data_IF_685366587546
#
_entry.id   IF_685366587546
#
_cell.length_a   1.000
_cell.length_b   1.000
_cell.length_c   1.000
_cell.angle_alpha   90.00
_cell.angle_beta   90.00
_cell.angle_gamma   90.00
#
_symmetry.space_group_name_H-M   'P 1'
#
loop_
_entity.id
_entity.type
_entity.pdbx_description
1 polymer ?
#
# COMPACT_ATOMS: atom_id res chain seq x y z
N UNK A 1 11.53 -11.39 2.86
CA UNK A 1 10.74 -12.62 3.72
C UNK A 1 11.74 -13.97 3.49
N UNK A 2 12.23 -14.04 5.12
CA UNK A 2 13.94 -14.31 4.99
C UNK A 2 13.42 -15.85 4.90
N UNK A 3 12.25 -16.63 5.02
CA UNK A 3 11.82 -18.42 4.57
C UNK A 3 11.14 -18.85 3.97
N UNK A 4 9.77 -18.35 3.39
CA UNK A 4 9.14 -17.86 3.00
C UNK A 4 7.48 -18.45 3.79
N UNK A 5 6.31 -18.42 2.58
CA UNK A 5 5.11 -18.20 3.52
C UNK A 5 4.90 -19.37 4.16
N UNK A 6 5.10 -20.53 4.43
CA UNK A 6 4.45 -21.62 5.28
C UNK A 6 5.81 -21.40 6.47
N UNK A 7 6.74 -21.48 6.68
CA UNK A 7 7.44 -20.55 7.66
C UNK A 7 7.34 -19.56 8.06
N UNK A 8 6.22 -18.30 7.58
CA UNK A 8 5.46 -17.50 8.35
C UNK A 8 4.02 -17.65 8.77
N UNK A 9 3.46 -19.05 8.94
CA UNK A 9 2.55 -19.62 9.17
C UNK A 9 2.74 -20.40 10.24
N UNK A 10 3.94 -21.02 10.21
CA UNK A 10 4.39 -21.69 11.57
C UNK A 10 4.77 -21.28 12.46
N UNK A 11 5.00 -19.83 12.30
CA UNK A 11 5.57 -19.35 13.39
C UNK A 11 4.47 -18.11 14.12
N UNK A 12 3.36 -18.16 13.41
CA UNK A 12 1.95 -17.72 13.95
C UNK A 12 1.15 -18.37 14.50
N UNK A 13 0.13 -18.10 15.74
CA UNK A 13 -0.63 -19.05 16.12
C UNK A 13 -2.02 -19.24 15.55
N UNK A 14 -2.05 -20.67 15.92
CA UNK A 14 -3.15 -21.28 15.47
C UNK A 14 -4.29 -20.93 15.06
N UNK A 15 -4.82 -19.63 15.57
CA UNK A 15 -5.94 -18.85 15.39
C UNK A 15 -5.78 -18.01 14.07
N UNK A 16 -4.34 -17.58 13.92
CA UNK A 16 -4.39 -16.76 13.07
C UNK A 16 -3.83 -17.46 11.59
N UNK A 17 -2.95 -18.65 11.86
CA UNK A 17 -3.25 -19.57 10.95
C UNK A 17 -4.68 -20.38 9.99
N UNK A 18 -5.46 -20.31 11.07
CA UNK A 18 -6.95 -20.66 10.52
C UNK A 18 -7.79 -19.46 9.73
N UNK A 19 -7.43 -18.48 10.27
CA UNK A 19 -7.47 -17.33 9.76
C UNK A 19 -7.53 -16.71 8.55
N UNK A 20 -6.39 -16.65 8.22
CA UNK A 20 -5.86 -16.60 6.66
C UNK A 20 -5.81 -17.74 5.95
N UNK A 21 -5.80 -19.17 6.28
CA UNK A 21 -6.09 -20.45 5.24
C UNK A 21 -7.94 -20.01 5.20
N UNK A 22 -8.57 -19.76 5.71
CA UNK A 22 -10.02 -19.29 5.43
C UNK A 22 -10.05 -18.19 4.56
N UNK A 23 -9.78 -17.28 4.31
CA UNK A 23 -9.89 -16.14 3.89
C UNK A 23 -8.85 -15.58 2.48
N UNK A 24 -7.68 -16.17 2.70
CA UNK A 24 -6.96 -15.85 1.49
C UNK A 24 -7.64 -15.98 -0.24
N UNK A 25 -8.73 -17.07 -0.15
CA UNK A 25 -8.70 -16.82 -1.34
C UNK A 25 -9.93 -15.93 -1.74
N UNK A 26 -10.57 -15.34 -0.80
CA UNK A 26 -11.30 -14.61 -0.81
C UNK A 26 -11.36 -13.36 -1.28
N UNK A 27 -9.78 -13.14 -0.48
CA UNK A 27 -9.06 -11.56 -0.61
C UNK A 27 -8.73 -11.57 -2.05
N UNK A 28 -8.11 -13.03 -2.53
CA UNK A 28 -7.33 -13.20 -3.97
C UNK A 28 -8.77 -13.00 -4.82
N UNK A 29 -9.96 -12.97 -5.12
CA UNK A 29 -10.41 -13.38 -5.65
C UNK A 29 -11.33 -11.98 -6.04
N UNK A 30 -11.55 -11.21 -5.04
CA UNK A 30 -11.83 -9.55 -4.40
C UNK A 30 -11.08 -8.83 -5.56
N UNK A 31 -9.94 -9.31 -5.14
CA UNK A 31 -8.16 -8.36 -5.54
C UNK A 31 -7.75 -8.75 -7.29
N UNK A 32 -8.06 -9.73 -7.58
CA UNK A 32 -7.74 -10.02 -8.79
C UNK A 32 -7.78 -9.58 -9.70
N UNK A 33 -9.48 -8.97 -9.72
CA UNK A 33 -9.62 -8.22 -11.29
C UNK A 33 -8.89 -6.89 -11.26
N UNK A 34 -8.93 -6.09 -10.12
CA UNK A 34 -8.23 -4.87 -9.82
C UNK A 34 -6.94 -4.91 -10.36
N UNK A 35 -6.01 -6.57 -10.15
CA UNK A 35 -4.79 -6.54 -10.57
C UNK A 35 -4.98 -6.85 -11.99
N UNK A 36 -5.65 -7.46 -12.53
CA UNK A 36 -5.29 -7.97 -13.58
C UNK A 36 -5.65 -6.61 -14.69
N UNK A 37 -6.61 -5.93 -14.48
CA UNK A 37 -6.76 -4.26 -15.09
C UNK A 37 -5.87 -3.72 -14.98
N UNK A 38 -4.81 -3.47 -14.19
CA UNK A 38 -3.34 -3.02 -13.77
C UNK A 38 -2.35 -3.51 -14.51
N UNK A 39 -2.36 -5.16 -15.07
CA UNK A 39 -0.76 -5.26 -15.72
C UNK A 39 -1.51 -5.17 -16.78
N UNK A 40 -3.14 -5.40 -17.59
CA UNK A 40 -3.16 -5.00 -18.81
C UNK A 40 -3.03 -3.25 -19.03
N UNK A 41 -3.00 -2.33 -18.00
CA UNK A 41 -2.72 -0.91 -18.00
C UNK A 41 -1.65 -0.81 -18.75
N UNK A 42 -0.79 -1.05 -17.94
CA UNK A 42 0.71 -1.54 -18.06
C UNK A 42 1.20 -2.22 -19.09
N UNK A 43 0.86 -3.67 -19.33
CA UNK A 43 1.50 -4.44 -20.76
C UNK A 43 0.81 -3.13 -21.92
N UNK A 44 -0.28 -2.78 -21.81
CA UNK A 44 -0.42 -2.23 -22.86
C UNK A 44 -0.28 -0.90 -23.25
N UNK A 45 0.87 -0.14 -22.37
CA UNK A 45 1.81 1.51 -22.42
C UNK A 45 0.97 2.22 -21.67
N UNK A 46 -0.63 2.18 -21.24
CA UNK A 46 -1.81 2.63 -21.03
C UNK A 46 -1.28 3.62 -20.02
N UNK A 47 -0.86 2.79 -18.83
CA UNK A 47 0.00 3.75 -17.44
C UNK A 47 1.19 4.69 -17.88
N UNK A 48 1.44 4.26 -18.65
CA UNK A 48 2.68 5.25 -19.17
C UNK A 48 3.05 6.43 -19.60
N UNK A 49 1.59 6.11 -21.01
CA UNK A 49 1.27 7.01 -21.74
C UNK A 49 0.46 8.35 -20.64
N UNK A 50 -0.55 7.69 -19.85
CA UNK A 50 -1.00 8.55 -18.48
C UNK A 50 -0.33 9.50 -17.97
N UNK A 51 0.84 8.68 -17.73
CA UNK A 51 1.58 9.28 -16.51
C UNK A 51 2.38 10.49 -17.11
N UNK A 52 3.25 10.09 -17.97
CA UNK A 52 3.67 11.67 -18.92
C UNK A 52 2.45 12.51 -19.44
N UNK A 53 1.38 12.38 -19.87
CA UNK A 53 0.26 13.71 -20.20
C UNK A 53 -0.14 14.01 -19.28
N UNK A 54 -0.03 13.36 -17.53
CA UNK A 54 -0.59 14.40 -16.56
C UNK A 54 0.94 15.19 -15.74
N UNK A 55 2.01 14.53 -15.84
CA UNK A 55 3.11 14.91 -15.39
C UNK A 55 3.27 16.32 -16.75
N UNK A 56 2.74 16.22 -17.47
CA UNK A 56 3.78 17.38 -18.66
C UNK A 56 2.44 18.76 -18.53
N UNK A 57 1.45 18.77 -17.16
CA UNK A 57 0.25 19.36 -17.35
C UNK A 57 0.95 21.05 -16.47
N UNK A 58 1.19 22.08 -17.48
CA UNK A 58 1.82 23.35 -16.50
C UNK A 58 1.29 23.19 -14.93
N UNK A 59 -0.07 23.38 -14.86
CA UNK A 59 -1.25 22.88 -13.37
C UNK A 59 -0.50 21.43 -12.66
N UNK A 60 -0.01 20.69 -12.94
CA UNK A 60 0.26 19.16 -12.26
C UNK A 60 1.07 19.08 -11.14
N UNK A 61 1.71 20.08 -10.28
CA UNK A 61 2.49 20.45 -9.16
C UNK A 61 1.65 20.50 -7.92
N UNK A 62 0.20 21.85 -8.62
CA UNK A 62 -0.71 22.15 -7.84
C UNK A 62 -1.73 21.20 -7.48
N UNK A 63 -1.82 20.63 -8.38
CA UNK A 63 -3.48 19.37 -8.56
C UNK A 63 -2.79 18.13 -7.69
N UNK A 64 -1.23 17.79 -7.49
CA UNK A 64 -0.68 16.90 -7.17
C UNK A 64 -0.25 17.03 -5.44
N UNK A 65 0.22 18.22 -5.36
CA UNK A 65 -0.32 18.63 -4.02
C UNK A 65 -1.88 18.93 -3.55
N UNK A 66 -2.94 18.60 -3.89
CA UNK A 66 -4.11 19.13 -3.25
C UNK A 66 -4.36 16.92 -3.06
N UNK A 67 -4.41 16.37 -3.45
CA UNK A 67 -3.79 14.77 -3.53
C UNK A 67 -3.33 14.38 -2.51
N UNK A 68 -1.91 14.70 -2.66
CA UNK A 68 -1.33 14.62 -1.47
C UNK A 68 -1.47 14.83 0.01
N UNK A 69 -2.34 16.52 0.01
CA UNK A 69 -2.52 16.99 0.99
C UNK A 69 -3.76 16.36 1.62
N UNK A 70 -4.44 15.71 0.99
CA UNK A 70 -5.84 14.78 1.15
C UNK A 70 -5.21 13.39 2.18
N UNK A 71 -4.09 12.57 1.33
CA UNK A 71 -3.70 11.85 1.95
C UNK A 71 -3.30 12.15 3.20
N UNK A 72 -2.51 12.99 3.34
CA UNK A 72 -1.17 13.93 4.37
C UNK A 72 -2.43 13.76 5.67
N UNK A 73 -3.26 14.33 5.27
CA UNK A 73 -4.75 14.59 6.48
C UNK A 73 -5.53 13.94 6.83
N UNK A 74 -5.47 12.59 5.98
CA UNK A 74 -6.14 11.22 6.36
C UNK A 74 -5.86 11.10 8.01
N UNK A 75 -6.39 10.42 8.67
CA UNK A 75 -6.77 10.27 10.42
C UNK A 75 -5.38 9.11 10.20
N UNK A 76 -5.88 8.19 9.46
CA UNK A 76 -4.87 6.90 9.69
C UNK A 76 -3.11 7.21 9.40
N UNK A 77 -2.61 8.94 8.91
CA UNK A 77 -1.77 9.10 8.08
C UNK A 77 -1.57 9.89 9.89
N UNK A 78 -2.29 11.15 10.06
CA UNK A 78 -1.78 11.71 11.42
C UNK A 78 -1.59 10.57 12.40
N UNK A 79 -2.60 9.80 12.80
CA UNK A 79 -2.38 9.02 13.94
C UNK A 79 -0.86 8.02 13.71
N UNK A 80 -0.87 7.61 12.65
CA UNK A 80 0.49 6.92 11.88
C UNK A 80 2.00 7.77 12.58
N UNK A 81 1.99 9.16 12.29
CA UNK A 81 2.78 10.31 12.87
C UNK A 81 2.80 9.92 13.91
N UNK A 82 2.11 10.23 14.57
CA UNK A 82 1.90 10.31 16.32
C UNK A 82 2.57 9.25 16.60
N UNK A 83 2.10 7.72 16.42
CA UNK A 83 2.71 6.60 17.39
C UNK A 83 4.26 6.65 16.19
N UNK A 84 4.94 6.71 15.30
CA UNK A 84 6.01 6.53 14.89
C UNK A 84 7.01 7.74 15.57
N UNK A 85 6.80 8.72 16.05
CA UNK A 85 7.26 9.76 16.62
C UNK A 85 7.42 9.56 17.96
N UNK A 86 6.65 8.45 18.82
CA UNK A 86 6.58 7.76 20.03
C UNK A 86 7.80 6.81 20.13
N UNK A 87 8.50 5.97 18.91
CA UNK A 87 8.45 4.98 18.79
C UNK A 87 10.40 5.08 19.65
N UNK A 88 10.82 4.15 20.40
CA UNK A 88 12.13 4.87 21.02
C UNK A 88 12.96 5.11 20.35
N UNK A 89 13.46 4.90 18.91
CA UNK A 89 14.14 4.93 18.36
C UNK A 89 14.37 6.39 17.39
N UNK A 90 13.38 7.29 17.72
CA UNK A 90 12.72 8.60 17.09
C UNK A 90 12.86 9.87 18.80
N UNK A 91 13.25 9.45 19.29
CA UNK A 91 13.28 9.86 20.77
C UNK A 91 14.76 10.60 21.35
N UNK A 92 14.74 12.02 21.54
CA UNK A 92 16.21 12.41 21.60
C UNK A 92 16.72 12.44 22.75
N UNK A 93 17.67 11.58 22.91
CA UNK A 93 18.47 11.27 24.12
C UNK A 93 19.30 10.00 24.20
N UNK A 94 19.07 9.21 23.11
CA UNK A 94 19.17 7.81 22.67
C UNK A 94 20.32 8.38 21.85
#
# INVERSE_FOLDING_TARGET
AENGMDWMYANCSTTAQRGALDWWKKFRDATLPVFTDLYDSVATGKESARSIDLNSKADYREKLEVELAELHNSEMWQAGRTVRSLRPENQPGK
#
